data_IF_573275744354
#
_entry.id   IF_573275744354
#
_cell.length_a   1.000
_cell.length_b   1.000
_cell.length_c   1.000
_cell.angle_alpha   90.00
_cell.angle_beta   90.00
_cell.angle_gamma   90.00
#
_symmetry.space_group_name_H-M   'P 1'
#
loop_
_entity.id
_entity.type
_entity.pdbx_description
1 polymer ?
#
# COMPACT_ATOMS: atom_id res chain seq x y z
N UNK A 1 35.75 -9.23 8.34
CA UNK A 1 34.68 -8.18 8.27
C UNK A 1 33.58 -8.03 9.23
N UNK A 2 33.10 -7.01 10.06
CA UNK A 2 32.18 -7.31 11.05
C UNK A 2 31.29 -6.56 10.02
N UNK A 3 29.92 -7.70 10.27
CA UNK A 3 29.19 -7.53 9.59
C UNK A 3 27.75 -6.38 9.98
N UNK A 4 27.66 -5.32 9.46
CA UNK A 4 26.92 -4.20 10.28
C UNK A 4 25.42 -5.25 9.63
N UNK A 5 25.00 -5.06 10.59
CA UNK A 5 23.33 -5.42 10.21
C UNK A 5 22.14 -4.37 10.86
N UNK A 6 20.79 -4.10 10.17
CA UNK A 6 20.11 -3.35 10.60
C UNK A 6 19.09 -4.15 11.32
N UNK A 7 18.64 -3.69 12.52
CA UNK A 7 17.55 -4.51 13.03
C UNK A 7 16.69 -3.99 13.47
N UNK A 8 15.51 -4.49 12.47
CA UNK A 8 14.10 -3.87 12.73
C UNK A 8 13.83 -4.30 13.94
N UNK A 9 12.49 -4.14 14.53
CA UNK A 9 11.67 -4.53 15.94
C UNK A 9 10.17 -3.98 15.11
N UNK A 10 9.34 -5.48 14.91
CA UNK A 10 7.98 -5.19 14.69
C UNK A 10 7.49 -4.58 15.71
N UNK A 11 6.89 -3.01 15.56
CA UNK A 11 5.77 -2.60 16.53
C UNK A 11 4.69 -3.51 17.49
N UNK A 12 3.90 -4.72 17.07
CA UNK A 12 2.98 -5.60 17.39
C UNK A 12 3.39 -7.19 17.51
N UNK A 13 4.68 -7.40 17.18
CA UNK A 13 4.75 -8.55 17.18
C UNK A 13 6.53 -8.61 18.09
N UNK A 14 6.77 -10.03 19.00
CA UNK A 14 7.70 -10.48 19.66
C UNK A 14 8.87 -10.52 18.48
N UNK A 15 8.99 -10.31 17.20
CA UNK A 15 10.08 -10.47 16.09
C UNK A 15 10.56 -9.40 15.46
N UNK A 16 11.81 -10.11 14.97
CA UNK A 16 12.84 -8.72 14.73
C UNK A 16 13.12 -9.56 13.50
N UNK A 17 13.81 -8.20 12.34
CA UNK A 17 14.24 -8.87 11.26
C UNK A 17 15.69 -8.50 11.29
N UNK A 18 16.64 -8.57 10.42
CA UNK A 18 17.65 -8.74 10.69
C UNK A 18 18.27 -8.41 8.65
N UNK A 19 18.81 -7.19 8.33
CA UNK A 19 19.33 -7.02 7.19
C UNK A 19 20.39 -6.79 7.18
N UNK A 20 21.37 -7.30 6.01
CA UNK A 20 22.72 -7.23 6.11
C UNK A 20 23.04 -5.80 5.31
N UNK A 21 23.98 -4.78 5.73
CA UNK A 21 24.06 -3.17 5.54
C UNK A 21 25.39 -3.16 5.44
N UNK A 22 25.97 -2.79 4.39
CA UNK A 22 26.88 -1.87 3.62
C UNK A 22 27.21 -0.36 4.20
N UNK A 23 26.11 0.32 3.61
CA UNK A 23 26.34 1.73 4.00
C UNK A 23 24.71 2.03 4.42
N UNK A 24 25.02 3.43 5.10
CA UNK A 24 23.19 4.31 5.38
C UNK A 24 24.04 5.48 4.47
N UNK A 25 23.28 5.70 3.28
CA UNK A 25 23.09 6.57 2.51
C UNK A 25 22.13 7.89 2.41
N UNK A 26 21.72 7.82 3.33
CA UNK A 26 21.01 9.25 4.23
C UNK A 26 20.40 8.50 5.59
N UNK A 27 20.45 10.12 6.38
CA UNK A 27 19.44 9.74 7.85
C UNK A 27 19.27 10.76 7.94
N UNK A 28 17.95 11.42 8.00
CA UNK A 28 17.40 12.46 8.64
C UNK A 28 16.04 12.35 9.07
N UNK A 29 15.87 13.72 9.81
CA UNK A 29 14.59 13.37 10.92
C UNK A 29 13.79 14.78 10.15
N UNK A 30 12.64 14.54 9.82
CA UNK A 30 10.95 15.03 9.28
C UNK A 30 10.40 15.83 10.66
N UNK A 31 9.10 16.65 10.68
CA UNK A 31 8.51 16.88 11.52
C UNK A 31 7.37 15.85 12.39
N UNK A 32 7.10 14.38 11.29
CA UNK A 32 7.05 13.44 11.26
C UNK A 32 7.85 12.10 11.89
N UNK A 33 8.46 11.80 11.29
CA UNK A 33 9.23 10.56 11.60
C UNK A 33 10.93 10.63 11.14
N UNK A 34 11.57 9.87 11.48
CA UNK A 34 13.10 9.29 11.39
C UNK A 34 12.65 8.77 9.68
N UNK A 35 13.84 9.23 8.93
CA UNK A 35 14.11 9.24 7.62
C UNK A 35 15.59 8.40 7.36
N UNK A 36 15.88 6.63 6.73
CA UNK A 36 16.94 6.34 6.72
C UNK A 36 16.65 5.56 5.20
N UNK A 37 18.12 6.09 4.58
CA UNK A 37 18.05 5.33 3.58
C UNK A 37 19.72 4.39 3.60
N UNK A 38 19.47 2.62 3.03
CA UNK A 38 20.57 1.56 3.86
C UNK A 38 20.81 1.05 2.35
N UNK A 39 21.99 1.15 2.24
CA UNK A 39 22.71 0.18 0.91
C UNK A 39 22.81 -1.13 1.32
N UNK A 40 22.08 -2.52 0.82
CA UNK A 40 22.34 -3.57 1.16
C UNK A 40 23.02 -4.35 -0.51
N UNK A 41 23.78 -5.52 0.28
CA UNK A 41 24.50 -6.15 -1.07
C UNK A 41 23.23 -7.27 -1.90
N UNK A 42 22.02 -7.36 -1.20
CA UNK A 42 21.04 -8.28 -1.53
C UNK A 42 19.94 -7.18 -1.81
N UNK A 43 19.45 -6.53 -1.12
CA UNK A 43 18.11 -5.93 -0.84
C UNK A 43 18.36 -4.30 -2.13
N UNK A 44 19.26 -4.24 -2.24
CA UNK A 44 19.80 -2.68 -2.78
C UNK A 44 19.44 -1.81 -1.92
N UNK A 45 18.80 -0.78 -2.62
CA UNK A 45 18.53 0.51 -1.30
C UNK A 45 17.20 -0.08 -0.41
N UNK A 46 17.06 -0.07 1.05
CA UNK A 46 15.80 0.29 2.06
C UNK A 46 15.72 1.58 2.24
N UNK A 47 14.05 2.04 2.39
CA UNK A 47 13.82 3.23 2.92
C UNK A 47 13.52 2.04 4.27
N UNK A 48 13.58 3.29 5.13
CA UNK A 48 13.59 2.70 6.62
C UNK A 48 12.83 3.98 7.18
N UNK A 49 11.41 3.62 7.77
CA UNK A 49 11.01 4.96 8.68
C UNK A 49 10.72 4.75 9.58
N UNK A 50 11.33 5.20 10.84
CA UNK A 50 11.00 5.15 12.49
C UNK A 50 11.39 4.04 12.88
N UNK A 51 12.58 3.28 12.28
CA UNK A 51 13.22 2.27 12.40
C UNK A 51 12.44 0.80 11.43
N UNK A 52 11.41 1.05 10.91
CA UNK A 52 11.26 -0.21 10.19
C UNK A 52 10.92 -0.41 8.87
N UNK A 53 11.66 -1.45 8.23
CA UNK A 53 11.78 -1.03 6.81
C UNK A 53 10.42 -0.94 5.95
N UNK A 54 10.38 0.14 4.85
CA UNK A 54 9.14 0.56 4.29
C UNK A 54 9.14 -0.38 2.94
N UNK A 55 10.19 -0.58 2.24
CA UNK A 55 10.36 -1.34 0.69
C UNK A 55 12.30 -1.16 0.76
N UNK A 56 12.14 -2.15 -0.22
CA UNK A 56 13.35 -2.61 -0.71
C UNK A 56 13.56 -2.22 -2.28
N UNK A 57 14.67 -2.06 -2.89
CA UNK A 57 14.38 -1.67 -4.46
C UNK A 57 14.21 -3.70 -5.38
N UNK A 58 14.97 -4.76 -4.50
CA UNK A 58 14.85 -5.76 -5.15
C UNK A 58 13.39 -6.20 -5.24
N UNK A 59 12.42 -6.44 -4.35
CA UNK A 59 11.46 -7.15 -3.91
C UNK A 59 10.19 -6.02 -3.38
N UNK A 60 10.19 -4.50 -3.57
CA UNK A 60 8.98 -3.68 -3.91
C UNK A 60 8.38 -4.22 -4.34
N UNK A 61 8.39 -4.84 -5.49
CA UNK A 61 6.85 -4.56 -6.66
C UNK A 61 6.09 -6.12 -6.08
N UNK A 62 6.43 -6.83 -5.33
CA UNK A 62 5.69 -7.54 -5.16
C UNK A 62 4.22 -7.18 -4.23
N UNK A 63 4.93 -5.84 -3.10
CA UNK A 63 3.59 -5.04 -2.83
C UNK A 63 3.22 -4.24 -3.66
N UNK A 64 3.83 -3.74 -4.45
CA UNK A 64 3.12 -2.36 -5.36
C UNK A 64 2.62 -2.79 -6.32
N UNK A 65 2.70 -4.16 -7.06
CA UNK A 65 2.15 -4.39 -7.93
C UNK A 65 0.56 -4.99 -7.40
N UNK A 66 0.80 -5.68 -6.17
CA UNK A 66 -0.53 -5.84 -6.16
C UNK A 66 -1.55 -5.14 -5.36
N UNK A 67 -0.81 -4.18 -4.36
CA UNK A 67 -1.72 -3.22 -4.19
C UNK A 67 -2.24 -1.82 -5.55
N UNK A 68 -2.10 -1.91 -6.69
CA UNK A 68 -2.26 -1.22 -7.47
C UNK A 68 -3.04 -2.05 -8.50
N UNK A 69 -2.28 -3.16 -8.84
CA UNK A 69 -3.21 -3.68 -10.31
C UNK A 69 -3.87 -4.68 -9.89
N UNK A 70 -4.45 -4.75 -8.61
CA UNK A 70 -5.64 -5.45 -8.15
C UNK A 70 -7.28 -4.76 -8.48
N UNK A 71 -6.62 -3.45 -7.30
CA UNK A 71 -7.95 -2.42 -7.46
C UNK A 71 -7.97 -2.10 -9.07
N UNK A 72 -7.12 -1.89 -9.64
CA UNK A 72 -7.02 -1.22 -10.98
C UNK A 72 -7.48 -1.64 -11.83
N UNK A 73 -7.75 -3.07 -11.95
CA UNK A 73 -8.08 -3.90 -13.29
C UNK A 73 -9.42 -4.28 -12.82
N UNK A 74 -9.86 -4.38 -10.99
CA UNK A 74 -11.07 -4.77 -11.15
C UNK A 74 -11.72 -3.15 -11.35
N UNK A 75 -11.38 -2.05 -11.76
CA UNK A 75 -12.41 -0.90 -12.25
C UNK A 75 -12.31 -1.19 -13.95
N UNK A 76 -13.59 -0.86 -14.54
CA UNK A 76 -13.74 -1.12 -15.77
C UNK A 76 -12.86 0.11 -16.46
N UNK A 77 -12.46 0.99 -16.16
CA UNK A 77 -11.87 2.11 -16.95
C UNK A 77 -11.17 3.58 -15.67
N UNK A 78 -10.37 3.02 -14.65
CA UNK A 78 -9.61 3.68 -13.76
C UNK A 78 -9.15 5.21 -14.61
N UNK A 79 -9.66 6.14 -14.25
CA UNK A 79 -9.30 7.54 -15.38
C UNK A 79 -8.90 8.53 -13.96
N UNK A 80 -9.25 8.72 -13.21
CA UNK A 80 -8.84 9.94 -11.78
C UNK A 80 -8.47 8.60 -10.40
N UNK A 81 -7.16 8.73 -10.32
CA UNK A 81 -6.33 7.85 -8.93
C UNK A 81 -6.06 8.43 -7.70
N UNK A 82 -6.25 8.17 -6.86
CA UNK A 82 -6.11 9.12 -5.66
C UNK A 82 -4.69 7.90 -4.70
N UNK A 83 -3.64 8.42 -4.91
CA UNK A 83 -2.92 7.78 -3.92
C UNK A 83 -2.59 8.25 -2.66
N UNK A 84 -3.01 7.63 -1.22
CA UNK A 84 -2.84 8.56 -0.04
C UNK A 84 -1.60 7.86 1.16
N UNK A 85 -0.48 8.43 1.46
CA UNK A 85 0.68 8.11 1.02
C UNK A 85 1.33 7.68 0.33
N UNK A 86 2.39 6.96 0.23
CA UNK A 86 3.21 5.72 -1.03
C UNK A 86 4.23 7.46 -1.43
N UNK A 87 5.20 7.66 -0.58
CA UNK A 87 5.94 8.85 -1.22
C UNK A 87 7.00 7.98 -1.54
N UNK A 88 7.60 6.84 -1.57
CA UNK A 88 8.47 6.52 -2.58
C UNK A 88 8.19 6.37 -4.03
N UNK A 89 6.80 6.48 -4.08
CA UNK A 89 6.87 6.57 -5.57
C UNK A 89 6.59 5.14 -6.07
N UNK A 90 6.63 4.07 -5.33
CA UNK A 90 6.31 2.23 -5.81
C UNK A 90 4.89 2.62 -6.67
N UNK A 91 3.98 2.85 -5.50
CA UNK A 91 2.25 2.48 -6.39
C UNK A 91 2.25 3.11 -7.24
N UNK A 92 1.94 4.41 -7.42
CA UNK A 92 2.22 6.14 -8.45
C UNK A 92 2.71 5.45 -9.42
N UNK A 93 4.08 4.57 -9.72
CA UNK A 93 4.76 3.82 -10.71
C UNK A 93 3.98 3.27 -11.54
N UNK A 94 3.02 1.89 -10.62
CA UNK A 94 2.92 0.73 -10.81
C UNK A 94 1.40 1.43 -11.26
N UNK A 95 0.39 2.47 -10.99
CA UNK A 95 -0.77 2.97 -11.41
C UNK A 95 -0.05 3.69 -12.85
N UNK A 96 0.84 4.39 -13.28
CA UNK A 96 0.50 4.91 -14.25
C UNK A 96 1.33 4.11 -15.63
N UNK A 97 1.16 2.84 -15.27
CA UNK A 97 1.32 1.99 -16.10
C UNK A 97 0.39 1.66 -17.07
N UNK A 98 -0.95 1.85 -16.10
CA UNK A 98 -2.07 1.55 -16.88
C UNK A 98 -2.49 2.89 -18.06
N UNK A 99 -2.97 2.63 -19.23
CA UNK A 99 -2.75 3.70 -20.69
C UNK A 99 -4.12 4.21 -19.96
N UNK A 100 -5.58 4.05 -19.29
CA UNK A 100 -6.60 4.08 -19.00
C UNK A 100 -6.40 5.92 -18.17
N UNK A 101 -5.13 5.56 -17.20
CA UNK A 101 -5.03 6.70 -16.23
C UNK A 101 -4.71 8.21 -16.96
N UNK A 102 -5.34 8.88 -16.49
CA UNK A 102 -5.75 10.44 -16.81
C UNK A 102 -5.13 11.56 -15.78
N UNK A 103 -5.09 11.11 -14.66
CA UNK A 103 -4.80 11.80 -13.50
C UNK A 103 -4.72 11.10 -12.73
N UNK A 104 -3.48 11.23 -11.96
CA UNK A 104 -3.05 10.59 -10.73
C UNK A 104 -2.84 11.47 -9.69
N UNK A 105 -3.01 11.63 -8.39
CA UNK A 105 -2.96 12.14 -7.39
C UNK A 105 -2.45 11.33 -6.12
N UNK A 106 -1.44 12.07 -5.98
CA UNK A 106 -0.36 11.28 -4.84
C UNK A 106 -0.37 12.64 -3.55
N UNK A 107 -0.64 11.68 -2.74
CA UNK A 107 -0.88 12.99 -1.09
C UNK A 107 0.01 12.11 -0.01
N UNK A 108 1.12 12.76 0.22
CA UNK A 108 1.93 11.92 1.48
C UNK A 108 2.10 13.34 2.24
N UNK A 109 1.55 12.84 3.45
CA UNK A 109 2.00 14.02 4.98
C UNK A 109 3.75 14.15 4.70
N UNK A 110 4.49 13.33 4.48
CA UNK A 110 5.66 14.01 4.76
C UNK A 110 6.64 13.87 3.59
N UNK A 111 6.73 15.67 3.05
CA UNK A 111 7.31 15.73 1.79
C UNK A 111 8.95 15.32 1.76
N UNK A 112 9.53 15.38 2.93
CA UNK A 112 10.85 14.69 3.37
C UNK A 112 10.99 13.70 2.58
N UNK A 113 10.27 12.27 2.58
CA UNK A 113 10.41 11.04 2.11
C UNK A 113 10.36 11.12 0.75
N UNK A 114 9.31 12.16 0.07
CA UNK A 114 8.98 12.21 -1.33
C UNK A 114 10.71 12.68 -2.23
N UNK A 115 11.23 13.65 -1.60
CA UNK A 115 12.24 14.50 -1.92
C UNK A 115 13.42 13.00 -1.70
N UNK A 116 13.63 12.90 -0.58
CA UNK A 116 14.90 11.45 -0.40
C UNK A 116 14.81 10.70 -1.07
N UNK A 117 13.19 10.00 -1.51
CA UNK A 117 13.36 9.19 -2.54
C UNK A 117 13.23 9.01 -3.60
N UNK A 118 13.32 10.35 -4.49
CA UNK A 118 13.47 11.01 -5.81
C UNK A 118 15.08 11.02 -5.69
N UNK A 119 15.63 11.46 -4.85
CA UNK A 119 17.19 10.99 -4.67
C UNK A 119 17.83 9.46 -4.54
N UNK A 120 17.32 9.15 -3.65
CA UNK A 120 17.75 7.58 -2.90
C UNK A 120 17.03 5.95 -4.04
N UNK A 121 16.29 6.37 -4.30
CA UNK A 121 15.15 5.70 -4.59
C UNK A 121 14.47 5.56 -6.48
N UNK A 122 15.44 5.60 -7.20
CA UNK A 122 15.31 6.67 -8.60
C UNK A 122 14.62 5.44 -9.33
N UNK A 123 14.54 4.17 -8.74
CA UNK A 123 13.77 2.80 -10.02
C UNK A 123 12.15 3.07 -9.35
N UNK A 124 11.95 3.69 -7.86
CA UNK A 124 10.66 3.83 -7.78
C UNK A 124 9.86 4.93 -7.92
N UNK A 125 10.74 5.94 -7.48
CA UNK A 125 10.55 7.31 -7.76
C UNK A 125 10.47 7.84 -9.12
N UNK A 126 10.46 7.21 -10.06
CA UNK A 126 10.64 7.46 -11.67
C UNK A 126 9.72 8.54 -12.02
N UNK A 127 8.60 8.39 -11.91
CA UNK A 127 6.92 8.51 -12.18
C UNK A 127 6.48 9.58 -11.46
N UNK A 128 7.12 10.37 -10.04
CA UNK A 128 6.64 12.29 -10.14
C UNK A 128 6.79 12.91 -11.17
N UNK A 129 7.57 12.63 -12.08
CA UNK A 129 7.40 13.93 -13.26
C UNK A 129 6.67 13.72 -14.28
N UNK A 130 5.79 12.45 -14.31
CA UNK A 130 4.82 12.53 -15.54
C UNK A 130 3.88 13.34 -15.41
N UNK A 131 3.18 14.09 -16.38
CA UNK A 131 2.14 15.24 -16.70
C UNK A 131 0.92 14.51 -16.26
N UNK A 132 0.63 13.06 -15.69
CA UNK A 132 -0.81 13.47 -15.26
C UNK A 132 -0.55 13.02 -13.91
N UNK A 133 0.82 13.72 -13.34
CA UNK A 133 0.72 13.31 -11.63
C UNK A 133 0.70 15.03 -10.63
N UNK A 134 -0.28 14.87 -10.04
CA UNK A 134 -0.52 16.12 -8.75
C UNK A 134 0.18 15.76 -7.42
N UNK A 135 0.92 15.92 -6.93
CA UNK A 135 1.60 15.51 -5.41
C UNK A 135 1.52 16.83 -4.78
N UNK A 136 0.86 16.46 -3.64
CA UNK A 136 0.49 17.20 -2.29
C UNK A 136 1.31 16.53 -0.79
N UNK A 137 1.91 17.60 -0.54
CA UNK A 137 2.94 17.14 1.09
C UNK A 137 1.42 18.17 1.90
N UNK A 138 0.42 17.04 2.14
CA UNK A 138 -0.71 17.15 3.26
C UNK A 138 -0.71 15.97 4.25
N UNK A 139 -1.91 16.41 4.79
CA UNK A 139 -2.46 15.18 5.69
C UNK A 139 -3.90 14.29 4.69
N UNK A 140 -3.35 13.10 4.38
CA UNK A 140 -4.56 12.49 3.52
C UNK A 140 -6.00 12.90 3.88
N UNK A 141 -5.87 12.56 5.23
CA UNK A 141 -7.35 12.18 5.83
C UNK A 141 -8.17 13.47 5.76
N UNK A 142 -7.63 14.89 5.80
CA UNK A 142 -7.95 15.92 5.28
C UNK A 142 -8.40 16.44 4.54
N UNK A 143 -7.18 15.91 3.56
CA UNK A 143 -7.32 15.95 1.73
C UNK A 143 -8.72 15.29 1.22
N UNK A 144 -9.28 14.07 2.21
CA UNK A 144 -10.39 13.05 1.50
C UNK A 144 -12.06 13.38 2.14
N UNK A 145 -11.94 14.23 3.02
CA UNK A 145 -13.00 15.17 3.53
C UNK A 145 -13.63 16.01 2.96
N UNK A 146 -13.21 17.02 1.72
CA UNK A 146 -13.52 18.05 0.74
C UNK A 146 -13.41 17.35 -0.31
N UNK A 147 -13.77 15.91 -0.70
CA UNK A 147 -13.70 15.38 -1.92
C UNK A 147 -15.22 14.50 -2.19
N UNK A 148 -15.84 14.50 -3.44
CA UNK A 148 -17.00 14.03 -3.63
C UNK A 148 -17.20 13.45 -4.99
N UNK A 149 -17.39 12.14 -4.95
CA UNK A 149 -17.00 11.48 -6.78
C UNK A 149 -16.09 12.26 -7.26
N UNK A 150 -15.18 12.29 -6.85
CA UNK A 150 -13.49 12.41 -8.07
C UNK A 150 -12.81 11.52 -8.04
N UNK A 151 -12.97 10.01 -7.60
CA UNK A 151 -12.01 9.17 -8.06
C UNK A 151 -12.67 8.34 -8.37
N UNK A 152 -12.11 7.32 -9.64
CA UNK A 152 -12.43 5.83 -9.69
C UNK A 152 -11.91 4.92 -8.75
N UNK A 153 -9.93 5.13 -8.83
CA UNK A 153 -9.79 4.27 -7.56
C UNK A 153 -9.09 4.62 -6.30
N UNK A 154 -9.41 4.65 -5.03
CA UNK A 154 -8.05 4.87 -3.95
C UNK A 154 -7.68 4.01 -3.56
N UNK A 155 -6.41 4.53 -3.79
CA UNK A 155 -5.06 3.72 -3.05
C UNK A 155 -4.98 4.11 -1.65
N UNK A 156 -4.46 2.93 -0.71
CA UNK A 156 -3.80 3.83 0.51
C UNK A 156 -2.36 3.25 1.07
N UNK A 157 -1.39 3.75 0.48
CA UNK A 157 0.01 3.08 0.74
C UNK A 157 0.25 3.86 1.80
N UNK A 158 0.32 3.65 3.05
CA UNK A 158 0.22 3.81 4.54
C UNK A 158 1.49 3.20 5.02
N UNK A 159 2.22 3.87 5.79
CA UNK A 159 3.15 2.85 7.07
C UNK A 159 2.11 2.11 8.15
N UNK A 160 2.73 1.19 8.94
CA UNK A 160 1.36 0.37 10.02
C UNK A 160 0.82 1.20 10.76
N UNK A 161 -0.50 1.11 10.95
CA UNK A 161 -1.68 2.10 11.38
C UNK A 161 -1.29 2.46 12.93
N UNK A 162 -0.01 3.45 13.54
CA UNK A 162 0.27 3.41 14.67
C UNK A 162 0.16 4.72 14.57
N UNK A 163 0.08 5.47 15.36
CA UNK A 163 0.04 7.08 15.68
C UNK A 163 -0.80 7.64 14.48
N UNK A 164 -0.52 8.44 14.08
CA UNK A 164 -1.02 9.38 12.90
C UNK A 164 -1.13 7.94 11.85
N UNK A 165 -0.95 7.42 11.69
CA UNK A 165 -1.44 6.51 10.06
C UNK A 165 -2.45 5.65 11.07
N UNK A 166 -2.90 5.75 11.71
CA UNK A 166 -3.81 5.00 12.42
C UNK A 166 -5.56 5.18 12.07
N UNK A 167 -5.26 6.59 12.17
CA UNK A 167 -6.89 7.25 11.06
C UNK A 167 -7.34 6.68 9.88
N UNK A 168 -6.22 6.33 8.91
CA UNK A 168 -6.76 6.21 7.77
C UNK A 168 -7.13 4.60 7.40
N UNK A 169 -7.28 3.86 8.81
CA UNK A 169 -7.80 2.88 8.41
C UNK A 169 -9.03 2.36 10.03
N UNK A 170 -10.16 3.87 9.61
CA UNK A 170 -11.25 4.45 10.55
C UNK A 170 -11.89 3.97 9.96
N UNK A 171 -13.66 3.52 10.36
CA UNK A 171 -14.85 3.58 9.70
C UNK A 171 -15.14 5.35 9.13
N UNK A 172 -14.24 5.98 10.12
CA UNK A 172 -14.87 7.32 9.49
C UNK A 172 -13.64 7.66 8.12
N UNK A 173 -12.96 7.11 8.27
CA UNK A 173 -12.03 7.36 7.35
C UNK A 173 -13.12 6.91 5.86
N UNK A 174 -12.75 5.99 6.26
CA UNK A 174 -13.73 4.70 4.99
C UNK A 174 -14.89 5.75 4.50
N UNK A 175 -15.93 6.23 5.52
CA UNK A 175 -16.83 6.89 4.84
C UNK A 175 -16.62 8.26 4.00
N UNK A 176 -15.18 9.24 4.05
CA UNK A 176 -14.89 10.22 3.39
C UNK A 176 -14.93 9.00 2.48
N UNK A 177 -13.46 8.16 2.08
CA UNK A 177 -12.78 7.50 1.06
C UNK A 177 -14.27 7.12 0.16
N UNK A 178 -15.38 6.59 0.88
CA UNK A 178 -16.81 6.53 0.39
C UNK A 178 -17.39 7.53 -0.55
N UNK A 179 -16.94 8.45 -0.08
CA UNK A 179 -17.86 9.72 -0.82
C UNK A 179 -17.35 9.88 -1.96
N UNK A 180 -15.71 10.48 -1.46
CA UNK A 180 -14.89 10.49 -2.66
C UNK A 180 -14.75 9.55 -4.37
N UNK A 181 -15.24 8.88 -3.92
CA UNK A 181 -15.24 7.17 -4.89
C UNK A 181 -16.53 8.13 -5.70
N UNK A 182 -16.32 7.64 -6.92
CA UNK A 182 -17.34 7.73 -7.97
C UNK A 182 -18.43 6.41 -7.71
N UNK A 183 -19.38 6.52 -8.44
CA UNK A 183 -20.35 5.16 -8.96
C UNK A 183 -19.75 4.21 -8.38
N UNK A 184 -19.09 3.75 -9.36
CA UNK A 184 -18.65 2.05 -9.55
C UNK A 184 -16.98 2.54 -8.97
N UNK A 185 -16.74 3.07 -8.31
CA UNK A 185 -15.38 3.20 -7.45
C UNK A 185 -14.95 2.56 -6.61
N UNK A 186 -13.32 2.05 -6.28
CA UNK A 186 -12.55 1.11 -5.71
C UNK A 186 -11.51 1.54 -4.88
N UNK A 187 -11.70 0.84 -3.36
CA UNK A 187 -10.88 1.46 -2.35
C UNK A 187 -9.55 0.03 -2.48
N UNK A 188 -8.70 0.49 -2.08
CA UNK A 188 -7.64 -0.73 -1.90
C UNK A 188 -6.72 0.02 -0.67
N UNK A 189 -6.37 -0.66 0.30
CA UNK A 189 -5.00 -0.37 1.10
C UNK A 189 -4.75 -1.29 1.99
N UNK A 190 -3.39 -1.39 2.27
CA UNK A 190 -2.40 -2.65 3.30
C UNK A 190 -3.42 -2.73 4.66
N UNK A 191 -3.61 -3.96 4.87
CA UNK A 191 -3.79 -4.57 6.30
C UNK A 191 -2.89 -5.37 7.21
N UNK A 192 -1.92 -5.18 6.93
CA UNK A 192 -1.07 -6.03 7.75
C UNK A 192 -0.95 -7.13 7.53
N UNK A 193 0.36 -8.18 8.31
CA UNK A 193 -0.04 -9.74 8.80
C UNK A 193 -1.18 -9.88 8.85
N UNK A 194 -1.13 -11.11 8.01
CA UNK A 194 -2.37 -12.06 8.81
C UNK A 194 -2.00 -13.34 9.90
N UNK A 195 -0.62 -13.34 10.12
CA UNK A 195 -0.10 -13.50 11.27
C UNK A 195 -0.12 -13.32 12.43
N UNK A 196 0.83 -11.74 12.33
CA UNK A 196 1.03 -11.41 13.40
C UNK A 196 0.52 -10.31 13.79
N UNK A 197 -0.19 -9.59 13.07
CA UNK A 197 -1.69 -8.35 13.12
C UNK A 197 -3.03 -8.86 12.89
N UNK A 198 -3.24 -10.22 13.02
CA UNK A 198 -4.88 -10.26 12.83
C UNK A 198 -5.67 -9.39 13.15
N UNK A 199 -5.63 -9.14 15.00
CA UNK A 199 -6.56 -7.99 15.09
C UNK A 199 -6.89 -6.86 14.79
N UNK A 200 -5.98 -6.14 14.00
CA UNK A 200 -5.85 -5.28 13.50
C UNK A 200 -6.58 -5.56 12.02
N UNK A 201 -6.32 -7.00 11.22
CA UNK A 201 -6.81 -7.39 9.66
C UNK A 201 -8.10 -7.40 10.06
N UNK A 202 -8.85 -8.03 11.21
CA UNK A 202 -10.00 -8.03 11.68
C UNK A 202 -10.86 -6.91 12.21
N UNK A 203 -10.65 -5.82 12.78
CA UNK A 203 -11.00 -4.40 12.54
C UNK A 203 -11.02 -3.71 11.46
N UNK A 204 -10.25 -3.59 10.43
CA UNK A 204 -10.50 -2.94 9.00
C UNK A 204 -11.09 -3.47 8.45
N UNK A 205 -11.33 -4.70 8.34
CA UNK A 205 -12.53 -5.63 7.76
C UNK A 205 -13.52 -4.97 7.99
N UNK A 206 -13.94 -5.34 9.45
CA UNK A 206 -15.09 -4.80 10.06
C UNK A 206 -15.76 -3.42 9.55
N UNK A 207 -14.40 -2.17 9.77
CA UNK A 207 -14.84 -1.31 9.92
C UNK A 207 -14.93 -0.77 8.22
N UNK A 208 -14.32 -1.11 7.12
CA UNK A 208 -14.84 -1.52 5.93
C UNK A 208 -16.21 -2.06 5.60
N UNK A 209 -16.86 -2.95 5.87
CA UNK A 209 -17.92 -3.81 5.89
C UNK A 209 -19.22 -2.94 6.48
N UNK A 210 -18.86 -2.03 7.02
CA UNK A 210 -19.78 -0.73 7.66
C UNK A 210 -20.15 0.02 6.50
N UNK A 211 -19.28 0.22 5.90
CA UNK A 211 -19.32 1.23 4.91
C UNK A 211 -19.45 0.70 3.19
N UNK A 212 -18.41 -0.52 2.87
CA UNK A 212 -18.68 -0.45 1.44
C UNK A 212 -19.75 -1.64 1.45
N UNK A 213 -20.46 -1.93 0.48
CA UNK A 213 -21.14 -3.38 0.13
C UNK A 213 -20.85 -4.21 -0.62
N UNK A 214 -19.46 -4.75 -1.22
CA UNK A 214 -18.79 -5.16 -1.17
C UNK A 214 -17.32 -5.20 -0.88
N UNK A 215 -16.64 -6.01 0.04
CA UNK A 215 -15.53 -6.26 0.77
C UNK A 215 -14.93 -7.51 0.60
N UNK A 216 -13.68 -7.43 0.11
CA UNK A 216 -12.80 -8.47 0.41
C UNK A 216 -11.57 -8.61 1.10
N UNK A 217 -10.70 -9.34 0.59
CA UNK A 217 -9.26 -9.09 1.59
C UNK A 217 -8.40 -10.15 0.25
N UNK A 218 -7.26 -9.80 0.12
CA UNK A 218 -6.51 -10.81 -0.46
C UNK A 218 -5.21 -10.11 -0.51
N UNK A 219 -4.32 -11.24 -0.27
CA UNK A 219 -2.69 -11.44 0.11
C UNK A 219 -1.99 -11.51 -0.71
N UNK A 220 -0.39 -10.99 -0.88
CA UNK A 220 1.01 -11.18 -1.42
C UNK A 220 2.01 -12.06 -0.41
N UNK A 221 2.75 -12.72 -0.62
CA UNK A 221 4.13 -13.25 0.12
C UNK A 221 4.92 -11.90 -0.55
N UNK A 222 4.91 -10.96 0.97
CA UNK A 222 5.89 -10.03 0.81
C UNK A 222 7.32 -10.18 1.55
N UNK A 223 7.89 -10.51 0.50
CA UNK A 223 9.70 -10.58 1.24
C UNK A 223 10.29 -9.62 2.10
N UNK A 224 10.61 -9.47 3.49
CA UNK A 224 10.67 -8.07 4.22
C UNK A 224 10.24 -7.95 5.19
N UNK A 225 9.03 -8.39 5.02
CA UNK A 225 7.82 -7.96 5.14
C UNK A 225 7.19 -9.34 7.10
N UNK A 226 6.70 -8.29 8.16
CA UNK A 226 6.45 -9.52 8.95
C UNK A 226 5.26 -10.54 8.76
N UNK A 227 5.79 -12.21 8.64
CA UNK A 227 4.97 -13.14 8.64
C UNK A 227 4.87 -13.25 6.95
N UNK A 228 5.65 -12.55 5.94
CA UNK A 228 5.36 -13.07 4.94
C UNK A 228 3.84 -12.66 4.27
N UNK A 229 2.93 -13.16 4.52
CA UNK A 229 1.49 -13.01 4.55
C UNK A 229 0.95 -11.92 4.55
N UNK A 230 1.63 -10.86 4.17
CA UNK A 230 0.83 -9.73 3.99
C UNK A 230 -0.23 -9.67 3.19
N UNK A 231 -1.49 -8.59 3.91
CA UNK A 231 -2.88 -8.48 3.38
C UNK A 231 -3.01 -6.95 2.55
N UNK A 232 -4.20 -7.23 2.05
CA UNK A 232 -4.97 -6.06 1.37
C UNK A 232 -6.30 -6.23 1.36
N UNK A 233 -6.77 -4.92 2.05
CA UNK A 233 -8.45 -4.80 1.94
C UNK A 233 -9.14 -4.00 1.05
N UNK A 234 -9.84 -4.61 0.07
CA UNK A 234 -10.60 -4.06 -0.71
C UNK A 234 -12.38 -3.58 -0.52
N UNK A 235 -12.79 -2.49 -1.19
CA UNK A 235 -13.75 -2.30 -0.96
C UNK A 235 -14.21 -1.72 -2.46
N UNK A 236 -15.40 -2.20 -2.46
CA UNK A 236 -15.73 -1.93 -4.15
C UNK A 236 -17.22 -1.47 -4.16
N UNK A 237 -17.44 -0.42 -4.65
CA UNK A 237 -19.22 -0.29 -4.55
C UNK A 237 -19.96 -1.03 -5.51
N UNK A 238 -19.44 -1.71 -6.66
CA UNK A 238 -20.24 -2.14 -7.58
C UNK A 238 -19.83 -3.73 -8.66
N UNK A 239 -18.58 -3.40 -8.24
CA UNK A 239 -17.72 -4.19 -8.84
C UNK A 239 -17.06 -5.57 -8.22
N UNK A 240 -17.22 -6.98 -8.73
CA UNK A 240 -16.35 -7.91 -8.03
C UNK A 240 -15.04 -7.74 -7.84
N UNK A 241 -14.57 -7.81 -6.77
CA UNK A 241 -13.02 -7.54 -6.91
C UNK A 241 -11.94 -8.56 -7.00
N UNK A 242 -12.72 -9.82 -7.35
CA UNK A 242 -11.94 -11.21 -7.23
C UNK A 242 -11.74 -11.32 -9.61
N UNK A 243 -12.62 -10.59 -10.02
CA UNK A 243 -12.72 -10.57 -11.36
C UNK A 243 -11.83 -9.16 -11.83
N UNK A 244 -11.32 -9.73 -12.23
CA UNK A 244 -10.04 -8.60 -13.58
C UNK A 244 -11.52 -8.28 -14.80
N UNK A 245 -11.45 -6.57 -15.28
CA UNK A 245 -12.60 -6.83 -15.92
C UNK A 245 -11.53 -6.14 -17.26
N UNK A 246 -10.30 -6.15 -17.39
CA UNK A 246 -9.54 -5.42 -18.17
C UNK A 246 -8.33 -6.83 -18.68
N UNK A 247 -7.83 -6.82 -20.19
CA UNK A 247 -6.50 -7.12 -20.09
C UNK A 247 -5.39 -6.06 -20.15
N UNK A 248 -4.28 -7.17 -19.47
CA UNK A 248 -2.86 -6.56 -19.25
C UNK A 248 -2.22 -6.11 -20.54
N UNK A 249 -2.16 -5.04 -21.00
CA UNK A 249 -1.50 -4.16 -22.00
C UNK A 249 0.20 -3.93 -21.84
N UNK A 250 0.85 -4.11 -20.67
CA UNK A 250 2.15 -3.92 -19.97
C UNK A 250 2.56 -4.77 -19.52
N UNK A 251 3.90 -4.58 -19.07
CA UNK A 251 5.00 -5.79 -18.19
C UNK A 251 4.95 -5.33 -17.07
N UNK A 252 4.63 -6.63 -16.00
CA UNK A 252 4.58 -6.63 -14.85
C UNK A 252 5.93 -7.74 -14.37
N UNK A 253 6.57 -7.62 -12.93
CA UNK A 253 7.41 -8.69 -12.48
C UNK A 253 6.40 -10.30 -12.20
N UNK A 254 5.55 -9.46 -11.11
CA UNK A 254 4.46 -10.92 -10.99
C UNK A 254 2.79 -10.75 -11.10
N UNK A 255 2.19 -9.66 -11.34
CA UNK A 255 0.97 -9.39 -11.23
C UNK A 255 0.73 -10.27 -12.80
N UNK A 256 -0.13 -10.68 -12.79
CA UNK A 256 -1.18 -11.28 -14.41
C UNK A 256 -2.61 -12.23 -13.88
N UNK A 257 -3.17 -11.95 -14.58
CA UNK A 257 -4.65 -12.02 -14.52
C UNK A 257 -4.64 -13.18 -13.51
N UNK A 258 -4.49 -14.43 -13.82
CA UNK A 258 -4.63 -16.28 -12.39
C UNK A 258 -3.99 -15.35 -11.10
N UNK A 259 -2.68 -14.48 -11.10
CA UNK A 259 -2.25 -14.03 -9.98
C UNK A 259 -3.56 -13.20 -9.33
N UNK A 260 -4.33 -12.67 -9.92
CA UNK A 260 -5.16 -11.58 -9.58
C UNK A 260 -6.29 -12.17 -8.60
N UNK A 261 -6.74 -13.72 -9.43
CA UNK A 261 -7.53 -14.61 -8.91
C UNK A 261 -7.08 -15.42 -8.00
N UNK A 262 -5.84 -15.33 -7.68
CA UNK A 262 -5.13 -16.72 -6.74
C UNK A 262 -4.53 -15.63 -5.42
N UNK A 263 -4.41 -14.28 -6.07
CA UNK A 263 -4.33 -13.57 -4.22
C UNK A 263 -5.30 -13.75 -3.07
N UNK A 264 -6.72 -13.76 -3.88
CA UNK A 264 -7.89 -13.81 -2.77
C UNK A 264 -8.09 -14.98 -2.32
N UNK A 265 -8.16 -15.03 -0.72
CA UNK A 265 -8.55 -15.60 0.39
C UNK A 265 -10.03 -17.04 -0.23
N UNK A 266 -10.12 -18.06 0.41
CA UNK A 266 -11.23 -18.26 0.10
C UNK A 266 -12.16 -17.60 1.22
N UNK A 267 -13.21 -17.51 0.66
CA UNK A 267 -14.56 -16.99 1.17
C UNK A 267 -14.62 -17.10 2.81
N UNK A 268 -14.52 -18.72 2.80
CA UNK A 268 -15.00 -19.89 3.77
C UNK A 268 -13.64 -19.24 5.05
N UNK A 269 -12.36 -19.24 4.62
CA UNK A 269 -11.48 -18.77 5.31
C UNK A 269 -11.39 -17.15 5.97
N UNK A 270 -11.87 -16.44 5.34
CA UNK A 270 -12.22 -14.80 5.60
C UNK A 270 -13.01 -14.96 6.70
N UNK A 271 -14.54 -15.74 6.72
CA UNK A 271 -15.57 -15.96 7.29
C UNK A 271 -14.66 -16.31 8.71
N UNK A 272 -14.14 -17.47 9.02
CA UNK A 272 -13.11 -17.94 10.37
C UNK A 272 -12.07 -16.75 10.72
N UNK A 273 -11.66 -15.73 9.48
CA UNK A 273 -10.80 -14.43 10.37
C UNK A 273 -11.56 -13.60 11.31
N UNK A 274 -12.78 -13.65 10.58
CA UNK A 274 -14.11 -12.55 10.87
C UNK A 274 -14.52 -13.34 12.14
N UNK A 275 -15.14 -14.58 11.63
CA UNK A 275 -15.59 -14.69 13.65
C UNK A 275 -14.83 -15.10 14.64
N UNK A 276 -13.76 -15.02 14.46
CA UNK A 276 -12.36 -15.54 15.51
C UNK A 276 -12.59 -16.38 16.03
N UNK A 277 -12.95 -17.43 14.95
CA UNK A 277 -11.94 -19.09 14.81
C UNK A 277 -10.87 -19.02 14.30
N UNK A 278 -10.09 -18.19 13.26
CA UNK A 278 -8.79 -18.34 13.27
C UNK A 278 -8.34 -17.17 14.41
N UNK A 279 -7.15 -17.88 15.18
CA UNK A 279 -6.44 -17.36 15.84
C UNK A 279 -4.69 -18.01 15.33
N UNK A 280 -4.27 -16.86 14.96
CA UNK A 280 -2.42 -17.03 15.26
C UNK A 280 -2.16 -16.68 16.04
#
# INVERSE_FOLDING_TARGET
>A
MRDIVFLERDPFAPIRHAYPVEKVLYHGKSEYQEIVILESPHFGRILVLDGVAQCDERYEFVYHEFLAHIPMFTHPEPKDVLIIGGGDGGTLREVLKHPEVKRAVLVDIDRMVIEVSKEYLPSLACSFNDPRVEVFAEDGFKFVQNLSSAFDVILVDSTDPVGFAHILTTTEFFRYVFKALKEDGIYAGQSESLHYHLNIVQRIQKDLREVFPIVDLYCASVPGYAGYWWSFSIGSKSQDPRKPLREKSFQTKLYSKDMHEYAFLPKSFINKILSGEYNA
#
